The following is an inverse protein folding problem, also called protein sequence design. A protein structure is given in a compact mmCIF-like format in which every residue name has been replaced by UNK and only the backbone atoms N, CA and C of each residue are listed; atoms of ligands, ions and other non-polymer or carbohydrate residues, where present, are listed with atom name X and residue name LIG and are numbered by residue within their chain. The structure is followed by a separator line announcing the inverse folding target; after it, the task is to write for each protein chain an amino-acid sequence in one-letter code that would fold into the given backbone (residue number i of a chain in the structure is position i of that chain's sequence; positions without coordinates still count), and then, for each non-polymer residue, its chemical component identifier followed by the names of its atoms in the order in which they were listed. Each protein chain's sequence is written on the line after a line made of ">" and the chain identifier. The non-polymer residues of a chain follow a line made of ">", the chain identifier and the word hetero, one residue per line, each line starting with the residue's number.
data_IF_317758876301
#
_entry.id   IF_317758876301
#
_cell.length_a   1.000
_cell.length_b   1.000
_cell.length_c   1.000
_cell.angle_alpha   90.00
_cell.angle_beta   90.00
_cell.angle_gamma   90.00
#
_symmetry.space_group_name_H-M   'P 1'
#
loop_
_entity.id
_entity.type
_entity.pdbx_description
1 polymer ?
#
# COMPACT_ATOMS: atom_id res chain seq x y z
N UNK A 1 9.73 57.10 68.56
CA UNK A 1 9.84 57.35 67.08
C UNK A 1 9.97 56.95 65.89
N UNK A 2 8.30 56.88 65.39
CA UNK A 2 8.15 56.21 64.04
C UNK A 2 8.51 56.81 62.47
N UNK A 3 9.28 56.67 62.17
CA UNK A 3 9.69 57.64 60.78
C UNK A 3 7.95 56.74 59.46
N UNK A 4 7.52 57.59 59.42
CA UNK A 4 6.17 57.79 58.57
C UNK A 4 6.93 57.73 57.47
N UNK A 5 6.80 56.36 56.50
CA UNK A 5 7.00 56.33 54.61
C UNK A 5 5.98 56.99 54.33
N UNK A 6 6.97 57.26 53.02
CA UNK A 6 5.58 58.41 51.87
C UNK A 6 5.00 57.39 51.55
N UNK A 7 3.74 57.52 50.93
CA UNK A 7 2.64 56.66 50.46
C UNK A 7 2.82 57.26 48.72
N UNK A 8 3.44 55.90 48.03
CA UNK A 8 3.36 56.59 46.63
C UNK A 8 1.94 56.07 46.00
N UNK A 9 1.79 57.81 45.55
CA UNK A 9 0.49 57.38 44.35
C UNK A 9 0.40 56.59 43.56
N UNK A 10 -0.44 56.18 42.79
CA UNK A 10 -0.58 54.75 41.92
C UNK A 10 -0.45 56.50 41.25
N UNK A 11 0.25 55.83 39.75
CA UNK A 11 -0.03 56.40 38.75
C UNK A 11 -0.87 55.80 37.42
N UNK A 12 -1.98 56.42 37.66
CA UNK A 12 -3.12 55.51 36.86
C UNK A 12 -2.21 56.28 34.94
N UNK A 13 -1.83 55.18 34.39
CA UNK A 13 -1.38 55.08 32.75
C UNK A 13 -2.77 54.65 32.22
N UNK A 14 -3.81 55.73 31.79
CA UNK A 14 -4.64 55.23 30.51
C UNK A 14 -4.38 54.62 29.49
N UNK A 15 -4.30 53.41 30.07
CA UNK A 15 -4.15 52.26 28.74
C UNK A 15 -5.58 52.23 27.89
N UNK A 16 -5.52 53.25 26.63
CA UNK A 16 -6.55 53.34 25.59
C UNK A 16 -5.72 52.29 24.66
N UNK A 17 -5.61 51.10 25.16
CA UNK A 17 -5.20 50.18 24.19
C UNK A 17 -6.10 49.13 23.22
N UNK A 18 -7.15 49.66 22.71
CA UNK A 18 -7.87 49.08 21.54
C UNK A 18 -6.39 48.43 20.82
N UNK A 19 -5.79 47.68 21.08
CA UNK A 19 -4.87 46.88 20.34
C UNK A 19 -5.58 45.35 20.07
N UNK A 20 -6.52 45.58 19.04
CA UNK A 20 -6.92 44.24 18.66
C UNK A 20 -5.70 43.32 18.87
N UNK A 21 -5.95 42.34 19.66
CA UNK A 21 -4.23 41.64 19.38
C UNK A 21 -4.11 41.09 18.07
N UNK A 22 -2.93 41.86 17.39
CA UNK A 22 -2.10 41.54 16.31
C UNK A 22 -2.01 40.07 16.10
N UNK A 23 -3.01 39.63 15.30
CA UNK A 23 -2.81 37.90 14.89
C UNK A 23 -1.58 37.66 15.00
N UNK A 24 -0.71 37.38 15.52
CA UNK A 24 0.29 36.97 14.72
C UNK A 24 0.33 36.61 13.49
N UNK A 25 1.08 37.09 12.70
CA UNK A 25 1.61 36.66 11.51
C UNK A 25 1.78 35.21 10.88
N UNK A 26 2.06 34.49 11.71
CA UNK A 26 2.22 33.24 12.22
C UNK A 26 0.95 32.65 12.26
N UNK A 27 -0.11 33.32 13.00
CA UNK A 27 -0.97 32.52 13.47
C UNK A 27 -1.83 32.59 11.90
N UNK A 28 -2.03 33.66 11.12
CA UNK A 28 -2.87 34.34 10.29
C UNK A 28 -2.32 33.14 9.22
N UNK A 29 -0.27 33.13 9.28
CA UNK A 29 0.15 31.91 8.35
C UNK A 29 -0.81 30.55 8.21
N UNK A 30 -0.34 29.94 9.34
CA UNK A 30 -1.20 29.13 9.95
C UNK A 30 -2.34 28.65 9.68
N UNK A 31 -3.09 29.27 10.06
CA UNK A 31 -4.69 29.66 9.58
C UNK A 31 -5.24 29.65 7.73
N UNK A 32 -4.43 30.31 6.97
CA UNK A 32 -4.18 30.19 6.03
C UNK A 32 -3.63 28.43 5.43
N UNK A 33 -2.45 28.47 5.90
CA UNK A 33 -2.40 27.05 4.87
C UNK A 33 -3.47 26.08 5.74
N UNK A 34 -3.59 26.22 6.75
CA UNK A 34 -4.96 24.59 7.48
C UNK A 34 -5.82 24.79 6.58
N UNK A 35 -6.98 26.26 6.60
CA UNK A 35 -7.69 26.57 5.73
C UNK A 35 -7.63 26.82 4.57
N UNK A 36 -6.94 27.27 3.63
CA UNK A 36 -7.82 27.73 2.14
C UNK A 36 -7.23 26.18 1.42
N UNK A 37 -6.60 25.26 2.16
CA UNK A 37 -6.05 23.86 1.22
C UNK A 37 -7.28 22.65 1.30
N UNK A 38 -7.93 22.72 2.63
CA UNK A 38 -8.73 21.23 2.84
C UNK A 38 -7.76 20.28 3.10
N UNK A 39 -6.37 20.16 2.91
CA UNK A 39 -5.55 19.21 2.38
C UNK A 39 -5.63 17.96 3.39
N UNK A 40 -6.02 18.12 4.65
CA UNK A 40 -6.07 17.09 5.63
C UNK A 40 -7.15 16.08 5.07
N UNK A 41 -8.62 16.73 5.08
CA UNK A 41 -9.54 15.81 4.12
C UNK A 41 -9.45 15.56 3.09
N UNK A 42 -9.10 15.57 2.14
CA UNK A 42 -8.43 15.21 0.66
C UNK A 42 -8.03 13.97 1.09
N UNK A 43 -6.71 14.23 1.46
CA UNK A 43 -5.64 13.33 2.26
C UNK A 43 -7.00 12.09 2.71
N UNK A 44 -7.79 12.45 3.85
CA UNK A 44 -8.46 11.26 4.15
C UNK A 44 -9.40 10.61 3.32
N UNK A 45 -9.73 11.53 2.73
CA UNK A 45 -10.62 10.74 1.75
C UNK A 45 -10.05 9.91 0.67
N UNK A 46 -9.24 10.38 -0.22
CA UNK A 46 -8.03 9.93 -0.99
C UNK A 46 -7.78 8.21 -0.26
N UNK A 47 -7.18 8.33 0.94
CA UNK A 47 -7.06 7.20 1.58
C UNK A 47 -7.71 6.31 1.78
N UNK A 48 -9.55 6.81 2.18
CA UNK A 48 -10.43 5.95 2.68
C UNK A 48 -10.51 4.86 1.07
N UNK A 49 -10.72 5.49 0.01
CA UNK A 49 -11.10 5.47 -1.56
C UNK A 49 -10.04 4.58 -1.60
N UNK A 50 -8.29 4.69 -1.30
CA UNK A 50 -7.98 3.78 -1.31
C UNK A 50 -7.65 2.40 -0.79
N UNK A 51 -8.36 1.88 0.43
CA UNK A 51 -8.43 0.87 1.05
C UNK A 51 -9.70 0.69 0.77
N UNK A 52 -10.94 1.10 0.24
CA UNK A 52 -11.82 0.76 -0.49
C UNK A 52 -11.87 -0.06 -1.40
N UNK A 53 -10.65 0.36 -2.98
CA UNK A 53 -10.20 -0.44 -3.95
C UNK A 53 -9.50 -1.68 -3.55
N UNK A 54 -8.34 -1.65 -2.18
CA UNK A 54 -7.95 -2.78 -1.94
C UNK A 54 -8.83 -3.82 -1.40
N UNK A 55 -9.78 -3.76 -0.74
CA UNK A 55 -11.10 -4.55 -0.35
C UNK A 55 -11.23 -5.04 -1.41
N UNK A 56 -11.79 -4.44 -2.93
CA UNK A 56 -12.43 -4.86 -3.82
C UNK A 56 -11.55 -5.43 -4.72
N UNK A 57 -9.89 -5.19 -5.07
CA UNK A 57 -9.00 -5.73 -5.58
C UNK A 57 -8.51 -7.14 -4.81
N UNK A 58 -8.78 -7.29 -3.31
CA UNK A 58 -8.63 -8.67 -2.80
C UNK A 58 -9.71 -9.56 -2.90
N UNK A 59 -11.09 -9.43 -2.66
CA UNK A 59 -12.17 -10.00 -3.61
C UNK A 59 -12.12 -10.62 -4.67
N UNK A 60 -12.13 -9.60 -5.79
CA UNK A 60 -11.63 -10.22 -7.07
C UNK A 60 -10.30 -11.08 -7.39
N UNK A 61 -9.74 -10.86 -6.12
CA UNK A 61 -8.29 -11.78 -6.47
C UNK A 61 -8.76 -12.78 -5.78
N UNK A 62 -9.20 -13.29 -4.67
CA UNK A 62 -9.90 -14.44 -4.53
C UNK A 62 -11.23 -15.09 -5.19
N UNK A 63 -12.04 -14.36 -5.86
CA UNK A 63 -12.60 -14.92 -6.86
C UNK A 63 -12.09 -15.44 -8.01
N UNK A 64 -10.66 -14.64 -8.52
CA UNK A 64 -10.37 -15.25 -9.68
C UNK A 64 -9.31 -16.59 -9.60
N UNK A 65 -8.75 -16.49 -8.34
CA UNK A 65 -8.37 -17.95 -7.71
C UNK A 65 -9.20 -19.05 -7.94
N UNK A 66 -10.10 -18.96 -7.70
CA UNK A 66 -10.81 -19.99 -7.25
C UNK A 66 -11.75 -20.41 -8.51
N UNK A 67 -12.11 -19.33 -9.27
CA UNK A 67 -12.14 -19.45 -10.69
C UNK A 67 -10.87 -20.58 -11.68
N UNK A 68 -9.40 -20.05 -11.32
CA UNK A 68 -8.72 -20.83 -11.84
C UNK A 68 -8.43 -22.06 -11.12
N UNK A 69 -8.60 -22.55 -9.87
CA UNK A 69 -8.30 -24.08 -9.45
C UNK A 69 -9.59 -24.76 -10.25
N UNK A 70 -10.91 -24.17 -10.02
CA UNK A 70 -12.37 -24.48 -10.44
C UNK A 70 -11.71 -25.08 -12.55
N UNK A 71 -11.44 -24.12 -13.23
CA UNK A 71 -10.97 -24.03 -14.32
C UNK A 71 -9.83 -25.40 -14.44
N UNK A 72 -8.61 -25.71 -13.88
CA UNK A 72 -7.86 -26.28 -13.68
C UNK A 72 -8.12 -27.98 -13.38
N UNK A 73 -8.97 -28.05 -11.95
CA UNK A 73 -10.06 -29.11 -12.18
C UNK A 73 -10.47 -29.75 -13.10
N UNK A 74 -11.23 -29.00 -13.80
CA UNK A 74 -12.49 -29.83 -14.98
C UNK A 74 -11.56 -29.79 -16.22
N UNK A 75 -10.28 -28.80 -16.54
CA UNK A 75 -9.78 -29.26 -17.42
C UNK A 75 -9.43 -30.38 -17.40
N UNK A 76 -8.34 -30.99 -16.39
CA UNK A 76 -7.47 -32.35 -16.47
C UNK A 76 -8.86 -33.27 -16.08
N UNK A 77 -9.68 -33.29 -16.14
CA UNK A 77 -11.11 -34.19 -16.48
C UNK A 77 -11.47 -34.28 -17.67
N UNK A 78 -11.63 -33.05 -18.17
CA UNK A 78 -11.58 -33.40 -19.80
C UNK A 78 -10.95 -33.68 -20.54
N UNK A 79 -9.35 -33.57 -20.50
CA UNK A 79 -8.55 -34.00 -21.16
C UNK A 79 -8.49 -35.60 -20.84
N UNK A 80 -8.73 -36.15 -19.62
CA UNK A 80 -8.71 -37.40 -19.29
C UNK A 80 -9.92 -37.94 -20.12
N UNK A 81 -10.57 -37.45 -20.19
CA UNK A 81 -12.11 -37.88 -21.11
C UNK A 81 -12.01 -38.00 -22.39
N UNK A 82 -10.67 -37.46 -22.61
CA UNK A 82 -10.35 -36.90 -24.47
C UNK A 82 -11.39 -35.67 -24.88
N UNK A 83 -11.94 -34.83 -24.27
CA UNK A 83 -13.16 -33.44 -24.36
C UNK A 83 -12.12 -32.42 -24.48
N UNK A 84 -12.35 -31.65 -25.10
CA UNK A 84 -11.55 -30.06 -24.80
C UNK A 84 -11.71 -29.34 -23.65
N UNK A 85 -10.92 -29.03 -22.96
CA UNK A 85 -10.91 -28.13 -21.79
C UNK A 85 -12.60 -26.63 -22.43
N UNK A 86 -12.90 -26.63 -20.70
CA UNK A 86 -13.77 -25.40 -20.61
C UNK A 86 -14.01 -23.94 -20.78
N UNK A 87 -13.81 -23.47 -22.11
CA UNK A 87 -13.32 -21.84 -22.44
C UNK A 87 -14.29 -21.24 -21.52
N UNK A 88 -15.49 -21.23 -21.63
CA UNK A 88 -16.19 -20.73 -20.67
C UNK A 88 -15.39 -19.92 -19.24
N UNK A 89 -15.04 -20.67 -18.65
CA UNK A 89 -13.94 -20.71 -17.15
C UNK A 89 -12.85 -19.89 -17.70
N UNK A 90 -12.54 -20.28 -18.75
CA UNK A 90 -10.93 -19.53 -18.84
C UNK A 90 -11.45 -18.09 -19.07
N UNK A 91 -12.44 -17.81 -19.61
CA UNK A 91 -12.93 -16.23 -20.51
C UNK A 91 -13.47 -15.35 -19.13
N UNK A 92 -14.08 -16.27 -18.77
CA UNK A 92 -14.74 -16.07 -16.65
C UNK A 92 -13.16 -15.78 -16.00
N UNK A 93 -12.16 -16.33 -15.99
CA UNK A 93 -10.93 -15.72 -15.43
C UNK A 93 -10.39 -14.78 -15.94
N UNK A 94 -10.16 -14.58 -17.62
CA UNK A 94 -9.48 -13.50 -18.02
C UNK A 94 -10.10 -12.27 -18.51
N UNK A 95 -11.88 -12.43 -17.39
CA UNK A 95 -12.34 -11.13 -17.63
C UNK A 95 -12.34 -10.59 -15.87
N UNK A 96 -12.58 -11.57 -14.89
CA UNK A 96 -11.83 -10.72 -13.48
C UNK A 96 -10.46 -10.05 -13.35
N UNK A 97 -9.29 -10.98 -14.26
CA UNK A 97 -8.02 -10.31 -14.64
C UNK A 97 -7.92 -8.86 -14.85
N UNK A 98 -9.19 -8.52 -15.84
CA UNK A 98 -9.03 -7.35 -16.65
C UNK A 98 -9.62 -6.49 -15.68
N UNK A 99 -10.76 -6.96 -14.86
CA UNK A 99 -11.14 -6.33 -14.04
C UNK A 99 -10.37 -6.28 -12.91
N UNK A 100 -9.19 -6.37 -11.73
CA UNK A 100 -8.57 -6.49 -11.32
C UNK A 100 -7.35 -5.02 -11.88
N UNK A 101 -6.96 -5.54 -13.14
CA UNK A 101 -5.68 -4.15 -13.84
C UNK A 101 -6.21 -2.66 -13.46
N UNK A 102 -7.80 -2.63 -14.09
CA UNK A 102 -8.58 -1.55 -13.70
C UNK A 102 -8.35 -0.75 -12.41
N UNK A 103 -8.55 -1.64 -11.15
CA UNK A 103 -8.84 -1.33 -10.03
C UNK A 103 -7.45 -0.92 -9.73
N UNK A 104 -6.28 -1.61 -10.21
CA UNK A 104 -4.79 -1.32 -9.84
C UNK A 104 -4.59 -0.41 -10.38
N UNK A 105 -4.85 0.40 -11.87
CA UNK A 105 -4.80 2.21 -12.25
C UNK A 105 -5.42 2.98 -11.28
N UNK A 106 -7.04 2.40 -10.97
CA UNK A 106 -7.23 3.62 -9.94
C UNK A 106 -6.86 4.03 -8.99
N UNK A 107 -6.43 2.99 -8.38
CA UNK A 107 -5.20 3.18 -7.43
C UNK A 107 -4.23 3.68 -7.29
N UNK A 108 -3.61 3.73 -9.16
CA UNK A 108 -2.68 4.60 -9.03
C UNK A 108 -2.77 5.76 -9.24
N UNK A 109 -4.21 6.27 -10.07
CA UNK A 109 -4.36 7.62 -10.35
C UNK A 109 -4.62 8.28 -8.91
N UNK A 110 -4.89 7.84 -7.92
CA UNK A 110 -5.42 7.89 -6.72
C UNK A 110 -4.61 8.58 -5.96
N UNK A 111 -3.50 7.72 -6.02
CA UNK A 111 -1.75 8.31 -5.05
C UNK A 111 -0.99 8.91 -6.41
N UNK A 112 -1.41 9.32 -7.23
CA UNK A 112 -0.31 10.42 -8.34
C UNK A 112 -1.16 11.69 -7.63
N UNK A 113 -2.50 11.56 -7.78
CA UNK A 113 -3.19 12.54 -7.34
C UNK A 113 -3.31 12.98 -5.96
N UNK A 114 -3.33 12.62 -5.14
CA UNK A 114 -2.70 12.92 -3.56
C UNK A 114 -1.74 13.47 -3.76
N UNK A 115 -0.60 12.50 -4.18
CA UNK A 115 0.86 13.45 -4.40
C UNK A 115 1.04 14.72 -4.39
N UNK A 116 0.55 14.90 -5.86
CA UNK A 116 0.77 16.22 -6.39
C UNK A 116 -0.13 17.28 -5.81
N UNK A 117 -1.37 16.67 -5.24
CA UNK A 117 -1.75 17.76 -4.08
C UNK A 117 -0.88 18.56 -2.89
N UNK A 118 -0.13 16.94 -2.08
CA UNK A 118 1.22 17.09 -1.33
C UNK A 118 1.93 18.22 -2.10
N UNK A 119 2.59 18.05 -3.20
CA UNK A 119 3.66 18.52 -3.86
C UNK A 119 3.45 20.48 -4.00
N UNK A 120 2.22 20.04 -4.18
CA UNK A 120 1.17 21.85 -4.70
C UNK A 120 1.64 22.91 -3.42
N UNK A 121 1.00 22.04 -2.03
CA UNK A 121 0.24 22.76 -1.04
C UNK A 121 2.13 22.88 -0.14
N UNK A 122 2.90 21.56 -0.08
CA UNK A 122 4.29 22.17 0.10
C UNK A 122 5.22 23.59 -0.46
N UNK A 123 5.20 23.40 -1.86
CA UNK A 123 5.45 24.62 -2.92
C UNK A 123 4.75 25.91 -2.19
N UNK A 124 3.41 25.91 -1.90
CA UNK A 124 2.96 27.20 -1.59
C UNK A 124 2.95 27.72 0.07
N UNK A 125 3.53 26.42 1.15
CA UNK A 125 3.84 26.59 2.34
C UNK A 125 5.76 27.31 2.13
N UNK A 126 6.25 27.01 0.97
CA UNK A 126 7.62 27.45 0.39
C UNK A 126 8.04 28.83 -0.29
N UNK A 127 6.85 29.05 -0.77
CA UNK A 127 6.62 30.65 -0.90
C UNK A 127 6.27 31.34 -0.36
N UNK A 128 5.24 31.00 0.28
CA UNK A 128 4.78 32.01 2.05
C UNK A 128 6.43 32.26 2.94
N UNK A 129 6.98 31.07 3.66
CA UNK A 129 7.46 31.47 4.10
C UNK A 129 8.90 32.06 3.54
N UNK A 130 9.42 31.75 2.02
CA UNK A 130 10.23 32.87 1.08
C UNK A 130 9.89 34.41 1.55
N UNK A 131 8.41 34.97 1.32
CA UNK A 131 8.29 35.96 1.50
C UNK A 131 8.08 36.34 2.91
N UNK A 132 7.93 35.50 3.89
CA UNK A 132 7.96 35.68 5.21
C UNK A 132 9.46 36.42 5.40
N UNK A 133 10.48 35.07 4.79
CA UNK A 133 12.04 35.88 4.89
C UNK A 133 12.95 36.86 4.55
N UNK A 134 11.78 37.91 3.09
CA UNK A 134 12.09 38.68 2.12
C UNK A 134 11.41 40.02 3.25
N UNK A 135 10.50 39.37 4.35
CA UNK A 135 10.12 40.80 4.67
C UNK A 135 10.67 40.97 6.26
N UNK A 136 10.92 39.89 6.95
CA UNK A 136 12.12 40.02 7.93
C UNK A 136 13.41 41.14 7.41
N UNK A 137 14.01 40.39 6.47
CA UNK A 137 15.12 41.66 5.96
C UNK A 137 14.54 42.71 5.34
N UNK A 138 13.53 42.88 5.07
CA UNK A 138 13.20 44.24 5.01
C UNK A 138 13.10 45.09 6.41
N UNK A 139 12.58 44.51 6.85
CA UNK A 139 12.48 45.24 8.74
C UNK A 139 13.97 45.04 8.90
N UNK A 140 14.92 45.02 8.66
CA UNK A 140 16.23 44.71 9.40
C UNK A 140 16.25 43.39 10.80
N UNK A 141 15.04 42.82 10.58
CA UNK A 141 15.06 41.79 11.60
C UNK A 141 15.87 40.71 11.46
N UNK A 142 15.64 40.16 10.16
CA UNK A 142 16.72 39.04 9.61
C UNK A 142 18.17 39.23 9.30
N UNK A 143 19.11 38.91 9.50
CA UNK A 143 20.49 39.63 9.17
C UNK A 143 21.05 38.75 7.71
N UNK A 144 21.04 38.84 6.73
CA UNK A 144 21.63 38.46 5.36
C UNK A 144 22.50 37.49 6.23
N UNK A 145 22.15 35.59 5.67
CA UNK A 145 23.12 34.78 5.63
C UNK A 145 24.00 34.28 5.10
N UNK A 146 24.26 35.12 3.56
CA UNK A 146 25.48 35.86 3.30
C UNK A 146 26.41 36.83 3.55
N UNK A 147 25.92 37.39 4.49
CA UNK A 147 26.98 38.27 5.10
C UNK A 147 27.55 38.06 6.87
N UNK A 148 27.30 36.56 6.83
CA UNK A 148 27.70 35.80 8.01
C UNK A 148 29.30 35.03 7.39
N UNK A 149 29.87 35.76 6.48
CA UNK A 149 31.44 35.33 6.32
C UNK A 149 32.24 35.40 7.35
N UNK A 150 32.08 34.16 8.24
CA UNK A 150 33.70 33.97 8.45
C UNK A 150 34.79 34.80 8.91
N UNK A 151 34.47 35.50 10.11
CA UNK A 151 35.14 35.50 10.61
C UNK A 151 35.93 34.98 12.27
N UNK A 152 35.88 33.81 11.29
CA UNK A 152 36.21 32.44 12.38
C UNK A 152 37.58 32.21 11.51
N UNK A 153 38.65 33.00 11.50
CA UNK A 153 40.06 32.81 10.81
C UNK A 153 40.49 31.57 12.19
N UNK A 154 40.77 30.44 11.90
CA UNK A 154 41.41 29.54 12.46
C UNK A 154 42.46 28.78 11.64
N UNK A 155 43.39 28.84 11.07
CA UNK A 155 44.09 28.31 10.17
C UNK A 155 44.81 27.10 10.79
N UNK A 156 44.85 26.27 9.68
CA UNK A 156 45.08 24.55 10.17
C UNK A 156 43.97 23.54 10.52
N UNK A 157 42.89 23.30 10.03
CA UNK A 157 42.35 22.39 9.58
C UNK A 157 42.15 21.77 8.23
N UNK A 158 42.98 20.51 7.83
CA UNK A 158 43.03 20.30 6.74
C UNK A 158 41.21 19.91 6.05
N UNK A 159 41.24 20.17 4.53
CA UNK A 159 39.73 19.78 4.07
C UNK A 159 39.41 18.47 3.50
N UNK A 160 38.29 17.96 4.10
CA UNK A 160 37.60 16.83 4.46
C UNK A 160 36.50 17.34 3.06
N UNK A 161 36.29 18.10 2.34
CA UNK A 161 35.45 18.21 1.23
C UNK A 161 35.10 17.72 0.35
N UNK A 162 35.42 16.43 0.20
CA UNK A 162 35.48 15.71 -1.51
C UNK A 162 34.65 14.47 -1.32
N UNK A 163 34.23 14.32 -0.08
CA UNK A 163 33.07 13.10 0.32
C UNK A 163 31.53 13.54 0.47
N UNK A 164 31.28 14.49 0.90
CA UNK A 164 29.84 15.13 1.15
C UNK A 164 28.73 15.91 0.02
N UNK A 165 28.97 16.06 -1.32
CA UNK A 165 28.87 16.77 -2.11
C UNK A 165 27.88 15.23 -3.03
N UNK A 166 28.08 13.99 -2.71
CA UNK A 166 27.46 12.85 -3.46
C UNK A 166 26.27 12.68 -2.39
N UNK A 167 25.96 13.61 -1.48
CA UNK A 167 24.77 12.67 -0.61
C UNK A 167 23.25 13.97 -0.84
N UNK A 168 23.77 15.20 -1.41
CA UNK A 168 22.33 15.89 -1.70
C UNK A 168 21.53 15.51 -2.72
N UNK A 169 21.91 14.78 -3.88
CA UNK A 169 21.39 14.20 -5.26
C UNK A 169 20.48 13.31 -5.47
N UNK A 170 20.74 12.63 -3.81
CA UNK A 170 20.01 11.14 -3.67
C UNK A 170 18.84 11.30 -3.13
N UNK A 171 18.26 12.12 -2.27
CA UNK A 171 17.25 12.03 -1.62
C UNK A 171 15.71 11.70 -2.28
N UNK A 172 15.64 12.34 -3.21
CA UNK A 172 14.47 12.44 -4.66
C UNK A 172 14.01 10.91 -4.84
N UNK A 173 15.59 9.61 -5.39
CA UNK A 173 15.76 8.72 -5.68
C UNK A 173 16.02 7.06 -4.50
N UNK A 174 16.12 7.44 -3.23
CA UNK A 174 16.19 6.59 -2.33
C UNK A 174 14.63 6.37 -2.00
N UNK A 175 13.48 7.31 -1.83
CA UNK A 175 12.45 6.46 -1.80
C UNK A 175 11.82 5.92 -2.78
N UNK A 176 12.53 5.47 -3.95
CA UNK A 176 11.93 4.64 -4.91
C UNK A 176 12.78 3.34 -4.87
N UNK A 177 13.91 3.24 -3.76
CA UNK A 177 14.95 1.93 -3.19
C UNK A 177 14.98 1.01 -2.77
N UNK A 178 13.67 1.47 -1.43
CA UNK A 178 13.86 0.68 -0.86
C UNK A 178 12.28 -0.18 -0.61
N UNK A 179 11.91 -0.08 -1.16
CA UNK A 179 10.40 -1.48 -1.88
C UNK A 179 10.85 -2.13 -2.76
N UNK A 180 11.88 -2.54 -3.31
CA UNK A 180 12.68 -3.38 -4.48
C UNK A 180 13.64 -4.85 -3.71
N UNK A 181 13.26 -4.98 -2.00
CA UNK A 181 14.00 -5.50 -1.30
C UNK A 181 13.69 -6.63 -0.90
N UNK A 182 12.43 -7.13 -0.74
CA UNK A 182 11.70 -8.35 0.03
C UNK A 182 10.78 -8.87 -1.10
N UNK A 183 11.04 -9.85 -1.49
CA UNK A 183 10.74 -11.44 -1.77
C UNK A 183 9.45 -11.37 -2.99
N UNK A 184 9.27 -12.67 -3.49
CA UNK A 184 10.44 -13.70 -3.81
C UNK A 184 10.09 -14.38 -5.09
N UNK A 185 11.43 -15.01 -5.56
CA UNK A 185 11.02 -16.37 -6.67
C UNK A 185 9.79 -16.90 -6.41
N UNK A 186 8.94 -16.17 -7.89
CA UNK A 186 7.24 -16.90 -8.43
C UNK A 186 7.50 -16.48 -9.86
N UNK A 187 8.57 -15.93 -10.25
CA UNK A 187 8.08 -16.16 -12.12
C UNK A 187 9.21 -16.64 -12.94
N UNK A 188 8.46 -18.11 -13.12
CA UNK A 188 9.33 -19.10 -13.80
C UNK A 188 8.11 -20.00 -14.38
N UNK A 189 7.27 -19.66 -14.99
CA UNK A 189 6.23 -20.33 -16.06
C UNK A 189 4.95 -19.58 -16.68
N UNK A 190 5.56 -18.30 -17.09
CA UNK A 190 4.53 -18.03 -17.94
C UNK A 190 4.95 -17.17 -19.44
N UNK A 191 5.68 -17.74 -19.72
CA UNK A 191 6.04 -17.59 -21.93
C UNK A 191 5.50 -18.97 -22.47
N UNK A 192 4.55 -19.16 -22.45
CA UNK A 192 3.43 -20.09 -23.53
C UNK A 192 3.43 -19.26 -24.62
N UNK A 193 4.18 -19.29 -26.20
CA UNK A 193 4.16 -18.78 -27.64
C UNK A 193 2.37 -18.94 -27.24
N UNK A 194 1.76 -17.98 -28.11
CA UNK A 194 1.12 -18.15 -29.12
C UNK A 194 1.44 -16.96 -30.31
N UNK A 195 2.16 -17.13 -31.06
CA UNK A 195 1.96 -16.79 -32.60
C UNK A 195 2.57 -17.57 -33.41
N UNK A 196 1.90 -18.46 -34.53
CA UNK A 196 2.55 -18.83 -35.32
C UNK A 196 1.84 -18.31 -36.63
N UNK A 197 2.21 -18.26 -38.18
CA UNK A 197 2.03 -19.00 -38.79
C UNK A 197 3.27 -19.65 -39.62
N UNK A 198 3.33 -20.59 -39.79
CA UNK A 198 3.53 -21.35 -41.57
C UNK A 198 4.77 -21.84 -42.02
N UNK A 199 4.86 -22.88 -42.88
CA UNK A 199 5.31 -23.93 -43.94
C UNK A 199 5.58 -25.32 -42.93
N UNK A 200 5.42 -26.60 -43.68
CA UNK A 200 6.02 -27.52 -43.18
C UNK A 200 7.71 -27.33 -44.09
N UNK A 201 8.22 -28.40 -44.47
CA UNK A 201 8.19 -29.82 -44.34
C UNK A 201 9.29 -30.72 -43.55
N UNK A 202 9.58 -32.07 -44.49
CA UNK A 202 9.15 -33.30 -43.26
C UNK A 202 10.68 -33.86 -43.02
N UNK A 203 10.42 -35.19 -42.32
CA UNK A 203 11.07 -36.50 -41.84
C UNK A 203 12.65 -36.19 -41.75
N UNK A 204 13.05 -36.61 -40.34
CA UNK A 204 14.22 -37.55 -40.10
C UNK A 204 14.05 -38.27 -38.91
N UNK A 205 14.03 -39.40 -38.40
CA UNK A 205 13.87 -40.11 -37.26
C UNK A 205 15.16 -40.06 -36.88
N UNK A 206 15.52 -40.19 -34.97
CA UNK A 206 16.54 -40.27 -34.75
C UNK A 206 16.01 -40.65 -33.26
N UNK A 207 16.39 -41.86 -33.09
CA UNK A 207 16.23 -42.46 -31.76
C UNK A 207 17.76 -42.10 -31.02
N UNK A 208 17.72 -41.78 -29.77
CA UNK A 208 18.44 -41.65 -28.87
C UNK A 208 17.92 -41.71 -27.24
N UNK A 209 18.07 -42.56 -26.43
CA UNK A 209 18.77 -43.61 -25.50
C UNK A 209 18.82 -42.31 -24.34
N UNK A 210 18.12 -42.42 -23.62
CA UNK A 210 18.36 -42.26 -22.00
C UNK A 210 19.74 -42.66 -21.41
N UNK A 211 20.22 -42.21 -20.49
CA UNK A 211 20.78 -42.57 -19.58
C UNK A 211 20.63 -41.76 -17.91
N UNK A 212 19.83 -42.62 -17.50
CA UNK A 212 19.94 -42.07 -15.75
C UNK A 212 21.10 -42.07 -15.29
N UNK A 213 21.05 -40.93 -14.23
CA UNK A 213 22.35 -40.95 -13.33
C UNK A 213 21.43 -40.83 -11.80
N UNK A 214 21.88 -41.87 -11.48
CA UNK A 214 22.02 -41.67 -10.00
C UNK A 214 23.00 -41.07 -9.50
N UNK A 215 22.65 -39.97 -8.17
CA UNK A 215 23.38 -39.39 -7.60
C UNK A 215 22.94 -39.38 -6.08
N UNK A 216 24.00 -40.84 -5.52
CA UNK A 216 23.84 -40.72 -3.80
C UNK A 216 24.83 -40.68 -3.38
N UNK A 217 25.39 -40.34 -2.12
CA UNK A 217 26.12 -39.85 -1.24
C UNK A 217 26.31 -38.47 -1.77
N UNK A 218 27.17 -37.99 -0.03
CA UNK A 218 27.21 -38.02 1.44
C UNK A 218 27.62 -36.80 2.03
N UNK A 219 26.92 -36.43 3.25
CA UNK A 219 27.69 -35.83 4.31
C UNK A 219 27.17 -36.23 5.67
N UNK A 220 28.17 -36.94 6.29
CA UNK A 220 27.79 -37.76 7.80
C UNK A 220 27.97 -36.17 8.30
N UNK A 221 27.15 -36.63 9.51
CA UNK A 221 27.78 -36.53 10.97
C UNK A 221 26.99 -34.71 11.93
N UNK A 222 26.28 -34.53 11.83
CA UNK A 222 26.72 -34.09 13.02
C UNK A 222 25.04 -33.85 14.21
N UNK A 223 25.16 -35.23 15.51
CA UNK A 223 24.77 -35.54 16.16
C UNK A 223 24.11 -33.80 17.18
N UNK A 224 22.94 -33.80 16.94
CA UNK A 224 22.26 -32.64 18.02
C UNK A 224 21.09 -32.96 18.43
N UNK A 225 20.49 -34.13 19.93
CA UNK A 225 19.79 -34.35 20.12
C UNK A 225 18.47 -33.20 20.22
N UNK A 226 17.06 -33.22 19.84
CA UNK A 226 16.03 -32.59 20.73
C UNK A 226 15.03 -32.92 20.08
N UNK A 227 14.19 -34.02 20.96
CA UNK A 227 12.89 -34.65 20.55
C UNK A 227 11.82 -33.78 20.42
N UNK A 228 11.04 -33.55 19.52
CA UNK A 228 9.73 -33.20 19.51
C UNK A 228 8.63 -33.77 20.00
N UNK A 229 8.31 -33.15 20.76
CA UNK A 229 6.99 -33.53 21.75
C UNK A 229 6.13 -33.90 21.23
N UNK A 230 5.05 -35.23 21.57
CA UNK A 230 3.99 -35.41 20.82
C UNK A 230 2.69 -34.78 20.53
N UNK A 231 2.39 -34.35 19.33
CA UNK A 231 0.92 -33.77 18.72
C UNK A 231 -0.04 -34.37 19.17
N UNK A 232 -0.33 -33.83 20.34
CA UNK A 232 -1.79 -34.16 20.53
C UNK A 232 -2.85 -33.52 19.41
N UNK A 233 -3.27 -35.10 19.11
CA UNK A 233 -4.48 -35.20 18.21
C UNK A 233 -6.15 -34.77 19.01
N UNK A 234 -6.11 -33.59 19.86
CA UNK A 234 -7.17 -33.46 20.23
C UNK A 234 -8.42 -32.86 19.07
N UNK A 235 -9.55 -33.46 19.50
CA UNK A 235 -10.76 -33.94 18.75
C UNK A 235 -11.00 -32.62 18.04
N UNK A 236 -11.04 -32.22 16.56
CA UNK A 236 -12.21 -31.45 15.60
C UNK A 236 -13.36 -31.91 16.14
N UNK A 237 -14.07 -31.39 16.96
CA UNK A 237 -15.83 -31.80 17.14
C UNK A 237 -16.25 -31.13 15.67
N UNK A 238 -16.69 -32.26 14.97
CA UNK A 238 -17.71 -31.99 13.66
C UNK A 238 -18.82 -32.01 14.42
N UNK A 239 -19.18 -30.84 14.59
CA UNK A 239 -20.66 -30.87 15.57
C UNK A 239 -21.52 -30.53 14.10
N UNK A 240 -22.58 -31.63 13.75
CA UNK A 240 -23.32 -31.39 12.59
C UNK A 240 -23.73 -30.11 12.49
N UNK A 241 -23.94 -29.92 11.06
CA UNK A 241 -24.60 -28.73 10.39
C UNK A 241 -25.65 -29.05 10.08
N UNK A 242 -26.77 -28.87 11.07
CA UNK A 242 -27.72 -29.00 11.04
C UNK A 242 -28.34 -28.69 9.24
N UNK A 243 -28.94 -29.88 8.34
CA UNK A 243 -29.32 -29.48 6.85
C UNK A 243 -30.33 -28.87 7.08
N UNK A 244 -30.19 -27.29 6.55
CA UNK A 244 -31.49 -26.70 6.55
C UNK A 244 -32.35 -27.02 5.18
N UNK A 245 -33.27 -28.01 6.33
CA UNK A 245 -34.15 -28.46 5.20
C UNK A 245 -34.80 -27.30 4.07
N UNK A 246 -34.46 -27.48 2.65
CA UNK A 246 -34.89 -26.49 1.37
C UNK A 246 -36.18 -26.37 1.98
N UNK A 247 -36.63 -24.79 1.67
CA UNK A 247 -37.83 -24.53 1.86
C UNK A 247 -38.88 -25.41 0.55
N UNK A 248 -38.22 -25.77 -0.67
CA UNK A 248 -38.51 -26.82 -1.09
C UNK A 248 -39.51 -28.22 -0.69
N UNK A 249 -39.05 -28.26 0.55
CA UNK A 249 -39.08 -29.73 0.82
C UNK A 249 -40.26 -29.39 2.05
N UNK A 250 -40.10 -28.29 2.68
CA UNK A 250 -40.96 -27.68 3.52
C UNK A 250 -42.07 -27.58 3.24
N UNK A 251 -42.41 -26.87 2.08
CA UNK A 251 -43.44 -27.29 1.37
C UNK A 251 -44.11 -28.19 0.38
N UNK A 252 -43.35 -29.39 0.07
CA UNK A 252 -43.51 -30.71 -0.31
C UNK A 252 -45.17 -31.05 1.14
N UNK A 253 -44.46 -31.14 2.65
CA UNK A 253 -44.88 -31.43 3.55
C UNK A 253 -46.26 -30.81 3.82
N UNK A 254 -46.04 -29.72 3.55
CA UNK A 254 -47.22 -28.92 3.75
C UNK A 254 -48.55 -29.08 3.26
N UNK A 255 -48.14 -29.95 1.50
CA UNK A 255 -49.12 -30.18 0.36
C UNK A 255 -49.60 -31.80 1.10
N UNK A 256 -48.49 -32.26 1.31
CA UNK A 256 -48.76 -33.69 2.09
C UNK A 256 -50.10 -33.42 3.18
N UNK A 257 -49.71 -32.81 4.03
CA UNK A 257 -50.57 -32.74 5.47
C UNK A 257 -52.21 -32.08 4.84
N UNK A 258 -52.00 -31.53 3.93
CA UNK A 258 -53.37 -31.01 3.58
C UNK A 258 -54.09 -32.06 2.58
N UNK A 259 -53.32 -33.05 1.90
CA UNK A 259 -53.94 -33.99 1.35
C UNK A 259 -54.61 -35.16 2.36
N UNK A 260 -53.97 -35.68 3.57
CA UNK A 260 -54.82 -35.80 4.38
C UNK A 260 -55.76 -35.60 5.11
N UNK A 261 -55.68 -34.59 5.15
CA UNK A 261 -56.87 -33.49 5.77
C UNK A 261 -58.48 -33.72 4.87
N UNK A 262 -58.02 -33.99 3.58
CA UNK A 262 -59.26 -34.08 2.75
C UNK A 262 -59.74 -35.38 2.42
N UNK A 263 -58.77 -36.70 2.97
CA UNK A 263 -59.12 -37.65 3.02
C UNK A 263 -59.74 -38.21 4.41
N UNK A 264 -59.99 -37.20 5.39
CA UNK A 264 -60.72 -37.75 6.79
C UNK A 264 -62.05 -37.20 6.39
#
# INVERSE_FOLDING_TARGET
>A
LWCAMPRRQPVERSVDANEEPAQSYLDNFLNRVTEETDLPSELKTALKQLRDLDTQAQELYEKMQKQSKNYIARAKRSVQSGQAPDEELLHKARKLHRELLQIDEQKKDIAEASHASICKHLAHCEGELQQFAEELKAKGQLKDPSKLVVHSAAPNAPPLSAAAEAACSSSAAAASSLLTGLAPALSAAASLALDGPSAAPPLARQRQRQPSVLVREAADAALGAAAPPPRDRSGSKNRGRGRKVSKAEEQRRAQQQQQQQQQQ
#
